data_IF_213989622163
#
_entry.id   IF_213989622163
#
_cell.length_a   1.000
_cell.length_b   1.000
_cell.length_c   1.000
_cell.angle_alpha   90.00
_cell.angle_beta   90.00
_cell.angle_gamma   90.00
#
_symmetry.space_group_name_H-M   'P 1'
#
loop_
_entity.id
_entity.type
_entity.pdbx_description
1 polymer ?
#
# COMPACT_ATOMS: atom_id res chain seq x y z
N UNK A 1 29.58 12.72 3.70
CA UNK A 1 28.88 11.98 5.03
C UNK A 1 27.74 11.20 4.27
N UNK A 2 28.71 9.64 3.44
CA UNK A 2 27.57 8.37 2.90
C UNK A 2 27.59 7.59 3.95
N UNK A 3 26.70 7.63 5.06
CA UNK A 3 26.34 6.58 6.13
C UNK A 3 25.58 6.11 4.81
N UNK A 4 26.54 4.63 5.02
CA UNK A 4 25.80 3.83 3.85
C UNK A 4 24.05 3.08 4.53
N UNK A 5 23.20 3.46 3.90
CA UNK A 5 22.00 3.04 4.49
C UNK A 5 21.87 1.56 4.40
N UNK A 6 21.98 0.75 5.48
CA UNK A 6 21.73 -0.79 5.30
C UNK A 6 20.25 -0.62 5.41
N UNK A 7 19.98 -0.79 4.18
CA UNK A 7 18.40 -1.21 3.77
C UNK A 7 18.65 -2.42 3.99
N UNK A 8 17.34 -3.46 4.53
CA UNK A 8 17.63 -5.20 4.86
C UNK A 8 16.38 -5.71 3.90
N UNK A 9 16.12 -5.77 2.28
CA UNK A 9 15.61 -6.09 1.68
C UNK A 9 14.01 -6.77 2.09
N UNK A 10 14.54 -8.07 3.12
CA UNK A 10 13.74 -9.06 4.06
C UNK A 10 12.71 -8.18 4.63
N UNK A 11 13.16 -6.56 5.18
CA UNK A 11 11.85 -5.89 6.02
C UNK A 11 11.38 -4.94 5.24
N UNK A 12 11.56 -4.94 3.84
CA UNK A 12 11.20 -4.00 2.73
C UNK A 12 9.77 -4.88 2.26
N UNK A 13 10.21 -6.35 1.71
CA UNK A 13 9.08 -7.44 1.52
C UNK A 13 8.30 -7.70 2.56
N UNK A 14 8.62 -7.38 3.79
CA UNK A 14 7.56 -7.48 4.44
C UNK A 14 6.75 -6.70 4.85
N UNK A 15 7.53 -5.00 5.22
CA UNK A 15 6.08 -4.16 5.15
C UNK A 15 5.40 -4.11 4.09
N UNK A 16 5.72 -4.32 2.80
CA UNK A 16 4.98 -4.39 1.79
C UNK A 16 3.65 -5.45 1.71
N UNK A 17 4.19 -6.59 1.95
CA UNK A 17 3.27 -7.38 2.59
C UNK A 17 2.14 -6.87 3.57
N UNK A 18 2.70 -6.45 4.61
CA UNK A 18 1.83 -5.75 5.77
C UNK A 18 0.88 -4.57 5.41
N UNK A 19 1.59 -3.74 4.38
CA UNK A 19 0.16 -2.71 3.36
C UNK A 19 -0.79 -3.22 2.83
N UNK A 20 -0.19 -4.36 1.78
CA UNK A 20 -1.22 -5.21 1.29
C UNK A 20 -2.44 -6.06 1.62
N UNK A 21 -2.05 -6.50 3.22
CA UNK A 21 -2.93 -7.01 4.13
C UNK A 21 -4.02 -5.84 4.72
N UNK A 22 -3.39 -5.08 4.97
CA UNK A 22 -4.21 -3.89 5.39
C UNK A 22 -4.65 -3.05 4.39
N UNK A 23 -4.94 -2.73 3.28
CA UNK A 23 -5.60 -2.32 2.02
C UNK A 23 -6.73 -3.64 1.89
N UNK A 24 -6.37 -5.10 1.80
CA UNK A 24 -7.58 -5.96 2.14
C UNK A 24 -8.55 -6.06 3.02
N UNK A 25 -7.79 -6.06 4.13
CA UNK A 25 -8.90 -6.12 5.28
C UNK A 25 -9.70 -4.42 5.36
N UNK A 26 -9.19 -3.41 5.17
CA UNK A 26 -9.31 -1.93 5.06
C UNK A 26 -11.07 -2.71 3.55
N UNK A 27 -10.87 -2.56 2.67
CA UNK A 27 -11.48 -3.21 1.64
C UNK A 27 -12.77 -3.71 1.56
N UNK A 28 -12.39 -4.86 2.63
CA UNK A 28 -13.48 -6.01 3.01
C UNK A 28 -14.27 -5.06 4.34
N UNK A 29 -14.00 -4.18 4.71
CA UNK A 29 -14.85 -3.47 6.20
C UNK A 29 -15.83 -2.78 5.11
N UNK A 30 -15.07 -1.79 4.00
CA UNK A 30 -15.60 -0.38 3.53
C UNK A 30 -16.54 -1.63 3.05
N UNK A 31 -16.62 -2.87 1.73
CA UNK A 31 -17.51 -2.78 1.11
C UNK A 31 -18.92 -3.36 2.04
N UNK A 32 -18.58 -4.25 3.26
CA UNK A 32 -19.93 -4.34 4.53
C UNK A 32 -20.53 -3.40 4.54
N UNK A 33 -19.99 -1.92 5.16
CA UNK A 33 -20.33 -0.61 5.08
C UNK A 33 -20.67 0.25 4.19
N UNK A 34 -20.29 -0.29 2.87
CA UNK A 34 -20.90 0.64 2.20
C UNK A 34 -22.47 0.24 1.49
N UNK A 35 -22.63 -1.45 1.76
CA UNK A 35 -24.02 -2.33 1.53
C UNK A 35 -24.96 -1.80 2.62
N UNK A 36 -24.75 -1.16 3.81
CA UNK A 36 -25.42 -0.94 4.60
C UNK A 36 -25.92 0.58 4.58
N UNK A 37 -24.93 1.80 3.97
CA UNK A 37 -25.05 2.61 4.24
C UNK A 37 -25.70 3.52 2.48
N UNK A 38 -25.57 2.55 1.29
CA UNK A 38 -26.57 2.25 0.31
C UNK A 38 -27.71 1.88 0.56
N UNK A 39 -27.97 1.20 1.17
CA UNK A 39 -29.22 0.28 1.30
C UNK A 39 -30.18 1.25 2.64
N UNK A 40 -29.84 2.27 3.38
CA UNK A 40 -30.00 3.17 3.95
C UNK A 40 -30.17 4.50 3.01
N UNK A 41 -29.29 5.03 2.33
CA UNK A 41 -29.96 6.26 1.24
C UNK A 41 -30.73 5.88 0.44
N UNK A 42 -30.95 4.79 -0.52
CA UNK A 42 -31.57 4.21 -1.48
C UNK A 42 -32.84 3.92 -1.19
N UNK A 43 -32.88 3.12 0.31
CA UNK A 43 -34.47 3.20 1.14
C UNK A 43 -35.12 4.31 1.55
N UNK A 44 -36.20 4.45 2.33
CA UNK A 44 -36.92 5.16 2.94
C UNK A 44 -36.49 6.66 3.00
N UNK A 45 -35.23 6.27 3.62
CA UNK A 45 -35.15 7.93 4.24
C UNK A 45 -34.84 8.96 2.95
N UNK A 46 -35.54 10.11 3.24
CA UNK A 46 -35.21 10.99 2.42
C UNK A 46 -34.97 12.41 2.89
N UNK A 47 -35.19 13.14 2.02
CA UNK A 47 -35.07 15.04 2.49
C UNK A 47 -33.57 15.33 3.13
N UNK A 48 -33.18 16.31 3.05
CA UNK A 48 -31.97 17.29 3.66
C UNK A 48 -30.84 16.66 4.01
N UNK A 49 -31.28 16.01 5.14
CA UNK A 49 -30.28 15.31 6.10
C UNK A 49 -29.91 14.02 4.82
N UNK A 50 -30.99 13.06 4.49
CA UNK A 50 -30.46 11.89 3.49
C UNK A 50 -29.28 12.67 2.38
N UNK A 51 -30.27 13.66 1.87
CA UNK A 51 -29.04 14.34 0.77
C UNK A 51 -27.28 14.73 1.30
N UNK A 52 -27.44 15.35 2.38
CA UNK A 52 -26.07 15.72 3.25
C UNK A 52 -25.24 14.39 3.72
N UNK A 53 -25.99 13.72 3.86
CA UNK A 53 -25.61 12.47 4.04
C UNK A 53 -24.77 11.58 2.73
N UNK A 54 -25.57 11.72 1.67
CA UNK A 54 -25.01 11.21 0.56
C UNK A 54 -24.11 11.68 -0.38
N UNK A 55 -24.03 13.04 0.06
CA UNK A 55 -22.52 13.98 -0.22
C UNK A 55 -21.71 13.48 0.70
N UNK A 56 -21.84 13.48 1.86
CA UNK A 56 -20.53 13.11 2.76
C UNK A 56 -19.87 11.66 2.48
N UNK A 57 -20.93 10.65 2.16
CA UNK A 57 -20.73 9.60 1.80
C UNK A 57 -19.99 9.49 0.38
N UNK A 58 -20.17 9.98 -0.38
CA UNK A 58 -19.50 10.06 -1.68
C UNK A 58 -17.78 10.51 -1.91
N UNK A 59 -18.02 11.75 -0.51
CA UNK A 59 -16.42 12.18 -0.22
C UNK A 59 -15.81 11.27 0.38
N UNK A 60 -16.18 10.53 1.44
CA UNK A 60 -15.57 9.65 1.71
C UNK A 60 -15.19 8.26 1.64
N UNK A 61 -16.11 8.20 0.27
CA UNK A 61 -15.62 6.55 -0.90
C UNK A 61 -14.58 7.07 -1.73
N UNK A 62 -14.79 8.24 -2.48
CA UNK A 62 -12.98 8.63 -3.23
C UNK A 62 -12.11 8.62 -2.16
N UNK A 63 -12.19 9.62 -0.86
CA UNK A 63 -10.82 9.52 0.08
C UNK A 63 -10.57 8.13 0.59
N UNK A 64 -11.52 6.96 0.61
CA UNK A 64 -11.33 5.62 0.77
C UNK A 64 -10.27 5.19 -0.12
N UNK A 65 -11.28 5.27 -1.47
CA UNK A 65 -10.17 5.21 -2.63
C UNK A 65 -8.73 5.23 -2.74
N UNK A 66 -8.63 6.22 -2.02
CA UNK A 66 -6.88 7.13 -2.19
C UNK A 66 -6.29 6.33 -1.47
N UNK A 67 -6.84 6.18 0.08
CA UNK A 67 -6.05 5.66 1.39
C UNK A 67 -5.94 3.73 0.49
N UNK A 68 -6.51 3.11 -0.13
CA UNK A 68 -6.14 2.06 -0.11
C UNK A 68 -4.97 1.61 -1.56
N UNK A 69 -5.16 2.76 -2.48
CA UNK A 69 -4.35 3.14 -3.92
C UNK A 69 -2.48 3.35 -3.17
N UNK A 70 -2.95 4.28 -2.41
CA UNK A 70 -1.90 4.58 -2.23
C UNK A 70 -0.77 3.53 -0.76
N UNK A 71 -2.10 2.82 -0.26
CA UNK A 71 -1.22 1.44 0.38
C UNK A 71 -0.40 0.46 -0.39
N UNK A 72 -1.05 0.24 -1.45
CA UNK A 72 -0.58 -0.30 -2.89
C UNK A 72 0.63 0.00 -3.29
N UNK A 73 0.19 1.20 -3.95
CA UNK A 73 1.70 2.08 -4.50
C UNK A 73 2.90 2.08 -3.41
N UNK A 74 2.56 1.82 -2.27
CA UNK A 74 4.15 2.17 -0.91
C UNK A 74 4.08 0.74 -1.37
N UNK A 75 3.54 -0.67 -1.12
CA UNK A 75 3.75 -1.63 -1.31
C UNK A 75 4.81 -2.03 -2.37
N UNK A 76 4.03 -1.47 -3.67
CA UNK A 76 4.94 -1.80 -5.34
C UNK A 76 6.29 -0.99 -4.96
N UNK A 77 6.34 0.34 -4.35
CA UNK A 77 7.54 0.90 -4.13
C UNK A 77 8.35 0.17 -3.34
N UNK A 78 8.00 -0.26 -1.91
CA UNK A 78 8.68 -1.45 -1.02
C UNK A 78 9.62 -2.48 -1.75
N UNK A 79 9.09 -3.14 -2.80
CA UNK A 79 9.36 -4.69 -3.41
C UNK A 79 10.24 -3.53 -3.96
N UNK A 80 10.21 -3.13 -5.31
CA UNK A 80 11.16 -2.29 -5.88
C UNK A 80 12.13 -1.91 -5.42
N UNK A 81 12.08 -1.37 -4.65
CA UNK A 81 13.27 -0.86 -3.25
C UNK A 81 14.22 -2.51 -2.91
N UNK A 82 13.57 -3.30 -2.50
CA UNK A 82 13.64 -4.57 -1.62
C UNK A 82 14.64 -5.36 -3.29
N UNK A 83 14.02 -5.32 -4.34
CA UNK A 83 14.54 -5.78 -5.51
C UNK A 83 15.84 -5.42 -6.23
N UNK A 84 15.94 -3.72 -5.85
CA UNK A 84 16.92 -3.23 -6.48
C UNK A 84 18.16 -3.01 -5.36
N UNK A 85 17.95 -3.53 -3.92
CA UNK A 85 19.48 -3.48 -2.99
C UNK A 85 19.33 -5.50 -2.94
N UNK A 86 18.93 -5.85 -3.18
CA UNK A 86 19.17 -7.37 -3.69
C UNK A 86 20.37 -7.51 -4.88
N UNK A 87 19.75 -7.17 -6.05
CA UNK A 87 20.71 -7.37 -7.17
C UNK A 87 21.89 -5.64 -7.12
N UNK A 88 21.91 -4.81 -6.28
CA UNK A 88 23.44 -4.02 -6.09
C UNK A 88 24.08 -4.77 -4.72
N UNK A 89 23.49 -5.82 -3.61
CA UNK A 89 24.70 -7.10 -3.09
C UNK A 89 24.82 -7.67 -4.24
N UNK A 90 24.09 -8.24 -4.76
CA UNK A 90 24.63 -9.80 -5.79
C UNK A 90 25.74 -8.98 -6.93
N UNK A 91 25.40 -7.95 -7.84
CA UNK A 91 26.55 -6.92 -8.37
C UNK A 91 28.20 -6.75 -7.24
N UNK A 92 27.83 -6.56 -6.11
CA UNK A 92 29.27 -6.53 -5.38
C UNK A 92 29.59 -7.80 -4.97
N UNK A 93 29.09 -8.01 -4.62
CA UNK A 93 29.81 -10.06 -4.45
C UNK A 93 30.52 -10.16 -5.30
N UNK A 94 29.71 -10.49 -6.91
CA UNK A 94 30.16 -10.71 -7.95
C UNK A 94 31.75 -10.05 -8.28
N UNK A 95 31.56 -8.30 -7.57
CA UNK A 95 33.13 -7.70 -8.23
C UNK A 95 33.96 -8.42 -6.97
N UNK A 96 33.64 -8.71 -6.07
CA UNK A 96 34.91 -8.48 -5.09
C UNK A 96 35.20 -9.99 -5.50
N UNK A 97 34.52 -11.40 -6.08
CA UNK A 97 35.01 -12.31 -5.78
C UNK A 97 35.72 -12.64 -7.11
N UNK A 98 35.48 -11.64 -8.43
CA UNK A 98 36.61 -11.79 -9.67
C UNK A 98 37.22 -10.19 -8.98
N UNK A 99 37.72 -9.82 -8.57
CA UNK A 99 39.05 -9.23 -7.74
C UNK A 99 39.66 -10.14 -7.15
N UNK A 100 39.34 -10.70 -6.02
CA UNK A 100 40.00 -11.68 -5.31
C UNK A 100 40.87 -13.03 -6.05
N UNK A 101 40.00 -13.28 -7.26
CA UNK A 101 40.13 -14.44 -8.38
C UNK A 101 41.80 -13.58 -9.24
N UNK A 102 41.69 -12.13 -9.08
CA UNK A 102 43.28 -12.01 -10.35
C UNK A 102 44.13 -11.59 -9.30
N UNK A 103 44.13 -11.71 -8.35
CA UNK A 103 45.69 -11.93 -7.42
C UNK A 103 45.87 -12.81 -6.98
#
# INVERSE_FOLDING_TARGET
MSGELRVNPADLTLTAQAADTTADEMFERYHAMAAEVVGLLDGRWKGAAADACRSAWDEWSDGFRLVLMGLRDEADALRAGASAYTAADSRGAAGVSSAGQAI
#
